data_IF_128937248014
#
_entry.id   IF_128937248014
#
_cell.length_a   1.000
_cell.length_b   1.000
_cell.length_c   1.000
_cell.angle_alpha   90.00
_cell.angle_beta   90.00
_cell.angle_gamma   90.00
#
_symmetry.space_group_name_H-M   'P 1'
#
loop_
_entity.id
_entity.type
_entity.pdbx_description
1 polymer ?
#
# COMPACT_ATOMS: atom_id res chain seq x y z
N UNK A 1 4.60 13.93 15.96
CA UNK A 1 4.65 14.76 15.11
C UNK A 1 5.03 13.82 13.95
N UNK A 2 5.72 13.99 13.00
CA UNK A 2 6.16 13.14 12.04
C UNK A 2 7.14 11.95 13.06
N UNK A 3 7.07 11.54 14.18
CA UNK A 3 8.05 10.59 14.70
C UNK A 3 8.78 9.75 13.74
N UNK A 4 8.15 9.35 12.86
CA UNK A 4 8.72 8.40 12.01
C UNK A 4 9.61 8.64 11.36
N UNK A 5 9.95 10.30 10.71
CA UNK A 5 10.90 10.53 9.69
C UNK A 5 12.29 10.91 10.25
N UNK A 6 13.06 10.65 9.37
CA UNK A 6 14.25 10.90 9.75
C UNK A 6 15.47 11.43 8.27
N UNK A 7 16.26 12.43 8.32
CA UNK A 7 17.20 12.80 6.91
C UNK A 7 18.42 12.28 8.11
N UNK A 8 19.06 11.58 7.11
CA UNK A 8 20.53 10.74 6.76
C UNK A 8 21.08 11.57 6.26
N UNK A 9 22.13 11.28 6.47
CA UNK A 9 23.82 12.07 6.57
C UNK A 9 24.30 12.45 5.29
N UNK A 10 23.83 11.48 4.01
CA UNK A 10 23.70 12.17 2.94
C UNK A 10 22.27 13.05 2.37
N UNK A 11 21.92 13.18 3.31
CA UNK A 11 20.39 14.07 3.01
C UNK A 11 19.50 13.40 2.37
N UNK A 12 19.20 11.92 2.22
CA UNK A 12 17.85 11.77 2.06
C UNK A 12 17.02 11.10 2.93
N UNK A 13 15.49 11.71 2.90
CA UNK A 13 14.51 11.91 3.75
C UNK A 13 14.22 9.97 4.13
N UNK A 14 14.19 9.78 5.23
CA UNK A 14 13.79 7.83 5.54
C UNK A 14 12.57 8.12 6.32
N UNK A 15 11.14 7.77 5.74
CA UNK A 15 10.15 7.83 6.75
C UNK A 15 10.08 6.40 6.71
N UNK A 16 10.06 5.38 7.72
CA UNK A 16 9.42 4.48 8.38
C UNK A 16 7.96 4.15 8.76
N UNK A 17 7.62 2.41 8.54
CA UNK A 17 6.53 2.64 8.91
C UNK A 17 5.09 3.38 8.33
N UNK A 18 5.55 3.63 7.35
CA UNK A 18 4.52 4.49 6.63
C UNK A 18 2.79 4.57 6.58
N UNK A 19 2.14 5.18 6.63
CA UNK A 19 0.72 5.62 6.50
C UNK A 19 0.45 6.40 5.91
N UNK A 20 -1.01 6.51 5.54
CA UNK A 20 -1.65 7.72 4.93
C UNK A 20 -1.57 8.93 5.70
N UNK A 21 -1.36 9.40 6.41
CA UNK A 21 -1.00 10.53 6.63
C UNK A 21 0.48 11.15 6.11
N UNK A 22 1.11 10.22 5.96
CA UNK A 22 2.75 10.14 5.38
C UNK A 22 2.48 10.92 3.99
N UNK A 23 1.26 10.58 3.26
CA UNK A 23 0.53 11.61 1.79
C UNK A 23 1.11 12.60 1.73
N UNK A 24 1.74 13.30 1.26
CA UNK A 24 1.91 14.66 0.71
C UNK A 24 3.47 15.12 -0.45
N UNK A 25 3.15 16.65 -0.51
CA UNK A 25 4.12 17.04 -1.34
C UNK A 25 5.66 16.93 0.26
N UNK A 26 6.50 16.17 -0.81
CA UNK A 26 8.04 16.88 -0.16
C UNK A 26 8.65 17.62 -0.68
N UNK A 27 9.64 18.76 -0.30
CA UNK A 27 10.60 19.23 -0.88
C UNK A 27 11.83 19.37 -0.45
N UNK A 28 12.63 19.36 -0.96
CA UNK A 28 14.31 19.10 -1.08
C UNK A 28 14.91 20.14 -1.44
N UNK A 29 15.44 20.81 -0.33
CA UNK A 29 15.96 22.40 -0.46
C UNK A 29 17.64 22.52 0.00
N UNK A 30 18.40 22.76 -1.22
CA UNK A 30 19.63 22.39 -0.77
C UNK A 30 20.11 24.42 -0.69
N UNK A 31 21.02 25.01 0.29
CA UNK A 31 21.21 25.97 0.69
C UNK A 31 22.99 25.92 0.38
N UNK A 32 23.76 26.75 -0.15
CA UNK A 32 25.22 26.83 -0.24
C UNK A 32 25.67 28.16 -0.87
N UNK A 33 26.84 28.20 -0.41
CA UNK A 33 27.37 29.72 -0.52
C UNK A 33 26.96 30.34 -2.31
N UNK A 34 27.28 29.22 -2.95
CA UNK A 34 27.38 29.09 -4.13
C UNK A 34 25.66 29.70 -4.91
N UNK A 35 24.45 29.42 -4.29
CA UNK A 35 23.35 29.58 -4.68
C UNK A 35 22.55 28.27 -4.30
N UNK A 36 21.61 28.04 -4.28
CA UNK A 36 20.49 27.22 -3.45
C UNK A 36 19.55 26.97 -4.83
N UNK A 37 19.09 25.76 -4.53
CA UNK A 37 18.48 24.61 -5.25
C UNK A 37 17.55 23.84 -4.37
N UNK A 38 16.45 23.58 -5.37
CA UNK A 38 15.03 23.27 -4.63
C UNK A 38 14.41 22.46 -5.16
N UNK A 39 13.61 20.80 -4.81
CA UNK A 39 13.24 19.72 -6.14
C UNK A 39 12.03 19.69 -4.98
N UNK A 40 10.91 19.45 -5.53
CA UNK A 40 9.54 18.79 -5.13
C UNK A 40 9.47 17.63 -5.57
N UNK A 41 8.83 16.24 -4.74
CA UNK A 41 8.51 14.82 -5.00
C UNK A 41 7.07 15.15 -4.53
N UNK A 42 5.96 14.19 -4.70
CA UNK A 42 4.93 13.79 -3.97
C UNK A 42 4.89 12.27 -3.85
N UNK A 43 4.84 12.08 -2.69
CA UNK A 43 4.56 11.30 -1.89
C UNK A 43 3.05 10.36 -1.51
N UNK A 44 2.55 9.18 -2.38
CA UNK A 44 1.08 8.44 -1.73
C UNK A 44 1.46 7.54 -2.10
N UNK A 45 0.61 7.51 -0.54
CA UNK A 45 0.95 6.27 0.31
C UNK A 45 -0.18 5.21 0.21
N UNK A 46 -0.07 4.29 -1.05
CA UNK A 46 -1.37 3.64 -1.28
C UNK A 46 -1.43 2.26 -0.21
N UNK A 47 -2.73 1.51 -0.03
CA UNK A 47 -2.79 0.48 0.86
C UNK A 47 -3.21 -0.55 0.35
N UNK A 48 -3.05 -1.84 1.15
CA UNK A 48 -3.12 -3.13 0.64
C UNK A 48 -4.22 -3.36 0.41
N UNK A 49 -5.48 -3.66 -0.40
CA UNK A 49 -6.66 -4.31 -0.39
C UNK A 49 -6.79 -5.34 1.10
N UNK A 50 -7.94 -5.12 1.52
CA UNK A 50 -8.80 -6.09 2.75
C UNK A 50 -8.80 -7.18 1.84
N UNK A 51 -8.47 -8.50 2.68
CA UNK A 51 -8.68 -9.91 2.55
C UNK A 51 -9.96 -9.95 2.02
N UNK A 52 -10.32 -11.01 0.66
CA UNK A 52 -11.80 -10.74 0.66
C UNK A 52 -12.74 -11.86 1.73
N UNK A 53 -13.89 -11.65 1.85
CA UNK A 53 -14.60 -12.17 2.21
C UNK A 53 -15.40 -13.35 2.02
N UNK A 54 -15.16 -14.07 2.47
CA UNK A 54 -15.62 -15.55 1.85
C UNK A 54 -17.44 -15.65 2.28
N UNK A 55 -17.88 -15.64 1.82
CA UNK A 55 -19.59 -15.57 1.73
C UNK A 55 -20.20 -17.10 1.74
N UNK A 56 -19.85 -17.93 1.11
CA UNK A 56 -20.23 -18.74 0.85
C UNK A 56 -19.14 -20.25 0.80
N UNK A 57 -19.02 -21.32 0.96
CA UNK A 57 -17.89 -22.56 0.87
C UNK A 57 -19.20 -23.87 0.74
N UNK A 58 -19.38 -24.72 -0.11
CA UNK A 58 -20.09 -25.71 -0.26
C UNK A 58 -19.50 -26.82 -0.96
N UNK A 59 -19.96 -28.14 -1.37
CA UNK A 59 -19.77 -29.05 -1.91
C UNK A 59 -20.00 -29.05 -3.44
N UNK A 60 -19.51 -29.39 -4.45
CA UNK A 60 -20.04 -29.39 -5.58
C UNK A 60 -20.70 -30.90 -5.92
N UNK A 61 -22.16 -30.27 -6.36
CA UNK A 61 -22.66 -31.80 -6.91
C UNK A 61 -22.26 -32.16 -8.13
N UNK A 62 -21.80 -31.73 -8.92
CA UNK A 62 -21.80 -31.97 -10.35
C UNK A 62 -20.20 -31.90 -10.59
N UNK A 63 -18.96 -31.88 -9.69
CA UNK A 63 -17.76 -32.07 -10.30
C UNK A 63 -17.05 -33.00 -9.00
N UNK A 64 -17.02 -33.86 -9.27
CA UNK A 64 -16.00 -35.14 -7.88
C UNK A 64 -15.19 -34.43 -7.48
N UNK A 65 -15.16 -34.38 -5.76
CA UNK A 65 -13.55 -34.08 -5.14
C UNK A 65 -13.16 -32.29 -5.41
N UNK A 66 -14.53 -31.69 -5.51
CA UNK A 66 -14.09 -29.88 -5.46
C UNK A 66 -15.40 -29.55 -4.74
N UNK A 67 -15.03 -28.36 -4.36
CA UNK A 67 -15.72 -27.27 -3.69
C UNK A 67 -16.47 -25.85 -4.30
N UNK A 68 -17.11 -25.05 -4.27
CA UNK A 68 -17.51 -24.05 -4.65
C UNK A 68 -17.32 -23.24 -3.69
N UNK A 69 -16.33 -22.11 -4.05
CA UNK A 69 -16.13 -20.94 -2.97
C UNK A 69 -16.75 -19.56 -3.99
N UNK A 70 -17.75 -19.02 -2.93
CA UNK A 70 -18.12 -17.49 -3.26
C UNK A 70 -17.38 -16.36 -2.27
N UNK A 71 -17.25 -15.53 -2.36
CA UNK A 71 -16.78 -14.42 -1.66
C UNK A 71 -16.73 -12.82 -2.90
N UNK A 72 -16.65 -12.01 -1.70
CA UNK A 72 -16.77 -10.34 -1.68
C UNK A 72 -15.67 -9.90 -1.95
N UNK A 73 -15.01 -8.46 -2.70
CA UNK A 73 -14.07 -8.14 -2.36
C UNK A 73 -14.37 -7.17 -0.89
N UNK A 74 -13.10 -7.40 -0.47
CA UNK A 74 -13.32 -6.46 0.64
C UNK A 74 -12.81 -4.55 -0.15
N UNK A 75 -12.32 -4.14 0.74
CA UNK A 75 -11.91 -2.50 1.05
C UNK A 75 -10.16 -2.69 -0.40
N UNK A 76 -10.25 -1.83 -1.50
CA UNK A 76 -9.35 -1.93 -2.51
C UNK A 76 -8.33 -0.90 -2.41
N UNK A 77 -8.35 0.05 -0.84
CA UNK A 77 -6.97 0.77 -0.75
C UNK A 77 -7.04 1.69 -1.59
N UNK A 78 -8.06 2.49 -1.85
CA UNK A 78 -8.13 3.33 -3.36
C UNK A 78 -7.60 2.88 -4.65
N UNK A 79 -7.14 1.32 -4.77
CA UNK A 79 -6.30 0.63 -5.51
C UNK A 79 -7.13 -0.25 -6.62
N UNK A 80 -7.36 -0.17 -7.68
CA UNK A 80 -7.71 -1.67 -8.31
C UNK A 80 -7.83 -2.61 -8.11
N UNK A 81 -8.30 -3.86 -7.56
CA UNK A 81 -7.83 -4.81 -7.40
C UNK A 81 -7.77 -5.60 -8.73
N UNK A 82 -6.53 -6.46 -8.44
CA UNK A 82 -6.20 -6.82 -10.02
C UNK A 82 -6.09 -7.97 -9.99
N UNK A 83 -6.40 -9.39 -8.86
CA UNK A 83 -5.89 -10.76 -8.94
C UNK A 83 -6.52 -11.42 -7.23
N UNK A 84 -7.15 -12.37 -7.52
CA UNK A 84 -7.34 -13.00 -5.84
C UNK A 84 -6.32 -13.86 -5.91
N UNK A 85 -5.89 -14.66 -4.73
CA UNK A 85 -5.01 -15.64 -4.55
C UNK A 85 -6.23 -16.78 -4.00
N UNK A 86 -6.06 -17.89 -4.03
CA UNK A 86 -7.14 -19.25 -3.47
C UNK A 86 -5.96 -19.81 -2.51
N UNK A 87 -6.35 -20.29 -1.50
CA UNK A 87 -5.12 -21.16 -0.31
C UNK A 87 -6.19 -21.94 0.12
N UNK A 88 -5.68 -23.36 0.24
CA UNK A 88 -6.32 -24.92 1.09
C UNK A 88 -5.15 -25.33 1.84
N UNK A 89 -5.67 -25.92 3.02
CA UNK A 89 -5.07 -26.21 3.85
C UNK A 89 -5.23 -28.20 3.96
#
# INVERSE_FOLDING_TARGET
>A
GVDNAVITSNGSLMITYLQGKNSGKYECVVTSAGGNDQRVATLDVIYLPDPPVITQVSLNDNIPNSVLITWTQGYDGDTPITKFIIQSR
#
